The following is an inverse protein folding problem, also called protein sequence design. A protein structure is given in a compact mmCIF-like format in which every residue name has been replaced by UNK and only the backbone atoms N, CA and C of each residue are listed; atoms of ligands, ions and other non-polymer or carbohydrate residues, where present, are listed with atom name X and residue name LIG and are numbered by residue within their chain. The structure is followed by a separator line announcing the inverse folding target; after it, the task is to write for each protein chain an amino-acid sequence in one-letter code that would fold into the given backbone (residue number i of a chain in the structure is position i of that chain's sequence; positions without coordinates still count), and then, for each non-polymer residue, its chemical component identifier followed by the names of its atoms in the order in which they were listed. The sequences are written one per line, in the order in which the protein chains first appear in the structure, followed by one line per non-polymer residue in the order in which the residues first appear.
data_IF_945381956228
#
_entry.id   IF_945381956228
#
_cell.length_a   1.000
_cell.length_b   1.000
_cell.length_c   1.000
_cell.angle_alpha   90.00
_cell.angle_beta   90.00
_cell.angle_gamma   90.00
#
_symmetry.space_group_name_H-M   'P 1'
#
loop_
_entity.id
_entity.type
_entity.pdbx_description
1 polymer ?
#
# COMPACT_ATOMS: atom_id res chain seq x y z
N UNK A 1 -22.48 -21.40 -15.25
CA UNK A 1 -23.20 -21.27 -14.03
C UNK A 1 -22.28 -21.23 -12.46
N UNK A 2 -21.00 -21.50 -13.18
CA UNK A 2 -19.70 -20.88 -11.89
C UNK A 2 -19.35 -19.57 -11.68
N UNK A 3 -19.96 -18.65 -12.52
CA UNK A 3 -20.03 -17.24 -12.32
C UNK A 3 -21.00 -16.60 -11.46
N UNK A 4 -21.89 -17.76 -10.75
CA UNK A 4 -22.70 -17.03 -9.91
C UNK A 4 -22.38 -16.63 -8.25
N UNK A 5 -21.19 -17.30 -8.35
CA UNK A 5 -19.99 -16.68 -6.81
C UNK A 5 -19.73 -15.36 -7.23
N UNK A 6 -19.37 -15.12 -8.37
CA UNK A 6 -18.68 -13.25 -8.54
C UNK A 6 -19.86 -12.69 -8.63
N UNK A 7 -21.44 -12.94 -8.62
CA UNK A 7 -22.54 -12.25 -8.68
C UNK A 7 -22.89 -11.65 -7.46
N UNK A 8 -22.83 -12.89 -6.38
CA UNK A 8 -22.96 -12.73 -4.78
C UNK A 8 -21.79 -11.84 -4.30
N UNK A 9 -20.61 -12.16 -4.76
CA UNK A 9 -20.02 -11.07 -4.57
C UNK A 9 -20.05 -9.43 -4.68
N UNK A 10 -20.02 -9.23 -5.87
CA UNK A 10 -20.76 -7.84 -6.29
C UNK A 10 -22.05 -7.47 -5.55
N UNK A 11 -22.87 -8.26 -5.57
CA UNK A 11 -24.43 -7.95 -4.43
C UNK A 11 -24.17 -7.61 -3.19
N UNK A 12 -23.43 -8.81 -2.74
CA UNK A 12 -22.87 -8.65 -1.12
C UNK A 12 -22.03 -7.42 -1.06
N UNK A 13 -21.19 -7.06 -1.63
CA UNK A 13 -20.13 -5.63 -1.14
C UNK A 13 -21.39 -4.12 -1.82
N UNK A 14 -21.73 -4.54 -2.79
CA UNK A 14 -22.86 -3.14 -3.06
C UNK A 14 -23.44 -3.05 -1.98
N UNK A 15 -24.44 -4.16 -1.19
CA UNK A 15 -25.30 -4.04 -0.17
C UNK A 15 -24.64 -3.58 1.22
N UNK A 16 -23.46 -3.68 1.27
CA UNK A 16 -22.40 -3.37 2.33
C UNK A 16 -22.83 -4.50 3.26
N UNK A 17 -22.40 -6.01 3.22
CA UNK A 17 -22.73 -6.96 3.95
C UNK A 17 -21.19 -7.35 4.24
N UNK A 18 -21.20 -7.94 5.40
CA UNK A 18 -19.72 -8.84 5.70
C UNK A 18 -18.27 -9.19 4.58
N UNK A 19 -17.40 -8.58 4.43
CA UNK A 19 -16.80 -9.34 3.42
C UNK A 19 -16.49 -10.79 3.54
N UNK A 20 -15.85 -11.46 4.84
CA UNK A 20 -16.04 -12.61 5.02
C UNK A 20 -16.73 -13.23 4.60
N UNK A 21 -17.81 -13.19 5.55
CA UNK A 21 -19.29 -13.65 4.76
C UNK A 21 -19.75 -14.17 3.72
N UNK A 22 -19.89 -12.89 2.79
CA UNK A 22 -19.61 -12.31 1.22
C UNK A 22 -19.12 -13.49 0.64
N UNK A 23 -17.61 -13.50 0.93
CA UNK A 23 -16.69 -14.68 0.16
C UNK A 23 -17.01 -16.33 0.59
N UNK A 24 -17.12 -16.47 1.69
CA UNK A 24 -17.72 -17.66 2.38
C UNK A 24 -18.91 -18.33 1.52
N UNK A 25 -19.88 -17.64 1.78
CA UNK A 25 -21.29 -18.16 1.18
C UNK A 25 -21.09 -18.00 -0.63
N UNK A 26 -20.73 -17.45 -1.23
CA UNK A 26 -20.29 -17.50 -2.39
C UNK A 26 -19.46 -18.72 -3.28
N UNK A 27 -18.20 -18.77 -2.38
CA UNK A 27 -17.80 -20.34 -2.58
C UNK A 27 -18.36 -21.11 -2.38
N UNK A 28 -19.09 -21.45 -1.22
CA UNK A 28 -20.29 -22.49 -1.06
C UNK A 28 -21.35 -22.63 -1.73
N UNK A 29 -22.37 -20.91 -2.53
CA UNK A 29 -22.70 -21.17 -3.94
C UNK A 29 -22.31 -21.90 -4.96
N UNK A 30 -21.30 -21.36 -5.26
CA UNK A 30 -20.42 -21.77 -6.68
C UNK A 30 -19.99 -23.04 -6.60
N UNK A 31 -19.57 -23.47 -5.80
CA UNK A 31 -19.75 -25.58 -5.43
C UNK A 31 -21.06 -26.40 -5.31
N UNK A 32 -21.81 -25.66 -4.94
CA UNK A 32 -23.09 -25.87 -5.42
C UNK A 32 -23.72 -26.16 -6.82
N UNK A 33 -23.45 -24.70 -6.92
CA UNK A 33 -23.64 -24.88 -8.28
C UNK A 33 -22.78 -25.42 -9.22
N UNK A 34 -21.84 -26.37 -9.09
CA UNK A 34 -20.88 -26.81 -9.38
C UNK A 34 -21.24 -28.38 -9.83
N UNK A 35 -22.66 -28.64 -9.26
CA UNK A 35 -23.00 -30.09 -8.94
C UNK A 35 -21.71 -30.53 -7.76
N UNK A 36 -20.93 -29.92 -6.92
CA UNK A 36 -20.02 -30.44 -6.03
C UNK A 36 -21.29 -30.97 -4.54
N UNK A 37 -20.30 -31.72 -3.58
CA UNK A 37 -21.54 -31.70 -2.62
C UNK A 37 -20.85 -31.35 -1.24
N UNK A 38 -21.54 -31.26 -0.33
CA UNK A 38 -21.03 -30.34 0.75
C UNK A 38 -19.54 -31.08 1.10
N UNK A 39 -19.37 -32.08 1.46
CA UNK A 39 -18.23 -32.91 1.83
C UNK A 39 -17.26 -32.59 0.98
N UNK A 40 -17.00 -32.54 -0.48
CA UNK A 40 -16.17 -32.38 -1.50
C UNK A 40 -15.67 -30.75 -1.50
N UNK A 41 -16.79 -29.69 -1.17
CA UNK A 41 -16.63 -28.53 -0.68
C UNK A 41 -15.60 -28.16 0.68
N UNK A 42 -16.06 -28.96 1.70
CA UNK A 42 -15.47 -28.86 3.20
C UNK A 42 -14.37 -29.64 2.93
N UNK A 43 -13.99 -30.55 1.79
CA UNK A 43 -12.61 -30.90 1.30
C UNK A 43 -11.75 -30.27 0.96
N UNK A 44 -12.32 -29.58 0.12
CA UNK A 44 -11.56 -28.73 -0.65
C UNK A 44 -11.10 -27.50 0.08
N UNK A 45 -12.16 -26.88 1.02
CA UNK A 45 -11.41 -25.84 1.54
C UNK A 45 -10.31 -26.47 2.47
N UNK A 46 -10.63 -27.45 3.65
CA UNK A 46 -9.94 -27.83 4.16
C UNK A 46 -8.63 -27.98 3.59
N UNK A 47 -8.30 -28.27 2.66
CA UNK A 47 -7.11 -28.91 2.05
C UNK A 47 -6.67 -27.77 1.89
N UNK A 48 -7.24 -26.49 0.93
CA UNK A 48 -6.61 -25.36 0.52
C UNK A 48 -5.93 -24.73 1.94
N UNK A 49 -7.25 -24.70 2.53
CA UNK A 49 -6.34 -24.31 4.16
C UNK A 49 -5.10 -24.50 4.53
N UNK A 50 -5.53 -25.65 4.55
CA UNK A 50 -3.33 -26.51 4.81
C UNK A 50 -2.80 -26.04 3.75
N UNK A 51 -2.84 -26.61 2.95
CA UNK A 51 -1.81 -26.16 1.52
C UNK A 51 -1.02 -24.53 2.01
N UNK A 52 -2.30 -23.70 2.30
CA UNK A 52 -2.18 -22.17 2.26
C UNK A 52 -1.35 -21.60 3.80
N UNK A 53 -1.27 -22.81 4.42
CA UNK A 53 -0.89 -22.96 6.25
C UNK A 53 -0.01 -21.36 5.90
N UNK A 54 1.08 -21.59 5.35
CA UNK A 54 2.20 -20.50 5.23
C UNK A 54 1.45 -18.88 5.69
N UNK A 55 0.20 -18.27 4.57
CA UNK A 55 -0.27 -17.11 5.30
C UNK A 55 -0.39 -17.06 6.61
N UNK A 56 -0.30 -18.07 7.24
CA UNK A 56 -0.83 -17.49 8.75
C UNK A 56 0.43 -17.22 9.29
N UNK A 57 1.94 -17.35 8.76
CA UNK A 57 2.93 -16.75 8.98
C UNK A 57 2.87 -15.30 9.67
N UNK A 58 1.72 -14.74 9.07
CA UNK A 58 1.10 -13.74 8.86
C UNK A 58 0.84 -13.13 10.72
N UNK A 59 0.14 -13.57 11.10
CA UNK A 59 -0.11 -14.25 12.17
C UNK A 59 1.26 -13.42 13.34
N UNK A 60 1.94 -14.91 13.18
CA UNK A 60 3.03 -14.97 14.08
C UNK A 60 3.71 -13.58 14.05
N UNK A 61 3.64 -12.55 12.61
CA UNK A 61 4.52 -11.34 12.67
C UNK A 61 3.74 -10.24 13.22
N UNK A 62 2.46 -10.29 13.57
CA UNK A 62 1.80 -9.09 14.07
C UNK A 62 2.23 -8.94 15.72
N UNK A 63 2.88 -9.62 16.70
CA UNK A 63 3.25 -9.47 17.30
C UNK A 63 4.47 -8.46 17.62
N UNK A 64 5.15 -8.81 16.64
CA UNK A 64 6.62 -8.63 16.15
C UNK A 64 6.51 -6.98 15.72
N UNK A 65 5.24 -6.94 14.47
CA UNK A 65 5.17 -5.55 14.27
C UNK A 65 4.43 -4.21 15.61
N UNK A 66 3.60 -4.95 16.44
CA UNK A 66 3.12 -4.37 17.82
C UNK A 66 4.23 -3.98 18.42
N UNK A 67 5.34 -4.49 18.75
CA UNK A 67 6.16 -4.48 19.22
C UNK A 67 7.41 -3.56 18.88
N UNK A 68 7.43 -3.31 17.61
CA UNK A 68 8.09 -2.44 16.83
C UNK A 68 7.94 -0.98 16.69
N UNK A 69 6.01 -0.62 16.76
CA UNK A 69 5.48 0.27 16.76
C UNK A 69 5.46 1.03 18.35
N UNK A 70 5.23 -0.03 19.42
CA UNK A 70 5.45 0.40 20.45
C UNK A 70 7.00 0.88 20.84
N UNK A 71 8.01 0.52 20.45
CA UNK A 71 9.51 0.87 20.43
C UNK A 71 9.95 1.78 19.69
N UNK A 72 8.97 2.53 19.35
CA UNK A 72 9.39 3.90 18.42
C UNK A 72 9.56 4.09 16.87
N UNK A 73 9.36 2.70 16.30
CA UNK A 73 9.48 3.16 14.54
C UNK A 73 8.87 4.10 13.92
N UNK A 74 7.44 4.68 14.36
CA UNK A 74 6.85 6.24 13.84
C UNK A 74 8.33 7.11 14.19
N UNK A 75 8.25 7.37 15.75
CA UNK A 75 9.54 8.59 15.87
C UNK A 75 10.16 8.47 15.40
N UNK A 76 11.03 7.76 15.06
CA UNK A 76 12.16 7.13 13.96
C UNK A 76 12.06 7.67 12.99
N UNK A 77 11.08 6.76 12.20
CA UNK A 77 10.83 7.46 10.65
C UNK A 77 10.28 8.69 10.73
N UNK A 78 9.67 9.75 11.61
CA UNK A 78 9.47 11.20 11.67
C UNK A 78 10.87 12.12 11.85
N UNK A 79 11.83 11.23 12.80
CA UNK A 79 12.99 12.39 13.22
C UNK A 79 13.63 11.84 11.53
N UNK A 80 14.01 10.97 11.14
CA UNK A 80 14.78 11.01 9.54
C UNK A 80 14.04 11.56 8.74
N UNK A 81 12.90 12.30 8.55
CA UNK A 81 12.49 13.22 7.63
C UNK A 81 12.25 14.46 8.02
N UNK A 82 12.38 14.53 9.34
CA UNK A 82 12.51 16.03 10.00
C UNK A 82 14.12 16.62 10.25
N UNK A 83 14.78 15.56 10.01
CA UNK A 83 16.36 15.82 9.71
C UNK A 83 16.98 16.45 8.65
N UNK A 84 16.02 16.35 7.41
CA UNK A 84 16.22 16.99 5.70
C UNK A 84 15.82 18.43 6.30
N UNK A 85 16.73 18.84 6.27
CA UNK A 85 16.10 20.73 6.25
C UNK A 85 16.12 21.42 4.51
N UNK A 86 15.45 21.77 4.48
CA UNK A 86 14.95 22.69 3.29
C UNK A 86 14.17 21.33 1.98
N UNK A 87 13.88 20.79 2.41
CA UNK A 87 13.24 20.23 1.65
C UNK A 87 12.03 20.85 0.76
N UNK A 88 11.99 20.60 -0.67
CA UNK A 88 10.44 20.89 -1.64
C UNK A 88 9.42 20.00 -0.91
N UNK A 89 8.20 20.33 -1.13
CA UNK A 89 6.82 19.28 -1.21
C UNK A 89 6.92 18.22 -2.00
N UNK A 90 7.84 18.22 -2.96
CA UNK A 90 7.96 17.04 -3.65
C UNK A 90 9.18 15.67 -3.80
N UNK A 91 10.53 17.51 -3.11
CA UNK A 91 10.92 16.03 -2.38
C UNK A 91 10.90 15.32 -0.99
N UNK A 92 10.13 16.14 -0.13
CA UNK A 92 9.62 15.71 1.30
C UNK A 92 8.51 14.26 0.77
N UNK A 93 7.71 14.28 -0.47
CA UNK A 93 6.71 13.43 -0.44
C UNK A 93 8.01 12.09 -1.02
N UNK A 94 8.74 12.26 -2.18
CA UNK A 94 9.95 11.44 -2.28
C UNK A 94 10.49 10.60 -1.42
N UNK A 95 11.19 11.36 -0.59
CA UNK A 95 11.34 11.11 0.62
C UNK A 95 10.42 9.80 1.55
N UNK A 96 9.51 10.27 1.73
CA UNK A 96 8.55 9.64 2.70
C UNK A 96 8.31 8.42 2.09
N UNK A 97 8.26 8.25 0.32
CA UNK A 97 7.87 6.88 -0.18
C UNK A 97 9.01 5.77 -0.32
N UNK A 98 9.98 6.47 -0.05
CA UNK A 98 11.48 5.28 -0.11
C UNK A 98 11.29 4.95 1.13
N UNK A 99 11.17 5.51 2.74
CA UNK A 99 11.03 5.67 3.93
C UNK A 99 9.75 4.00 3.86
N UNK A 100 8.46 4.41 3.24
CA UNK A 100 7.43 3.76 3.42
C UNK A 100 7.71 2.14 2.32
N UNK A 101 8.41 2.36 1.51
CA UNK A 101 8.76 1.01 0.60
C UNK A 101 9.86 0.54 1.00
N UNK A 102 10.66 0.94 1.79
CA UNK A 102 11.83 0.18 2.52
C UNK A 102 11.46 -0.65 3.67
N UNK A 103 10.52 0.52 4.27
CA UNK A 103 9.49 -0.28 5.51
C UNK A 103 8.79 -1.35 5.13
N UNK A 104 8.24 -1.34 4.24
CA UNK A 104 7.27 -2.23 3.66
C UNK A 104 7.74 -3.82 3.28
N UNK A 105 9.00 -3.49 2.61
CA UNK A 105 10.40 -4.31 2.50
C UNK A 105 10.91 -5.07 3.58
N UNK A 106 11.13 -4.85 4.27
CA UNK A 106 11.35 -4.86 6.08
C UNK A 106 10.47 -5.26 6.64
N UNK A 107 9.17 -5.35 6.26
CA UNK A 107 8.13 -5.92 6.90
C UNK A 107 7.68 -5.01 8.08
N UNK A 108 8.04 -3.88 8.08
CA UNK A 108 7.85 -2.96 9.21
C UNK A 108 6.47 -1.90 8.90
N UNK A 109 5.57 -2.09 9.15
CA UNK A 109 4.06 -1.45 9.26
C UNK A 109 4.29 0.05 9.93
N UNK A 110 4.65 0.66 9.24
CA UNK A 110 4.18 2.71 9.36
C UNK A 110 2.86 2.46 9.08
N UNK A 111 2.45 3.01 10.32
CA UNK A 111 0.82 3.54 10.26
C UNK A 111 0.53 4.25 9.12
N UNK A 112 -0.89 4.07 8.68
CA UNK A 112 -1.41 4.45 7.37
C UNK A 112 -2.03 5.80 7.08
N UNK A 113 -3.08 6.52 6.81
CA UNK A 113 -3.00 7.62 6.04
C UNK A 113 -3.81 8.39 7.50
N UNK A 114 -4.47 7.71 8.50
CA UNK A 114 -4.88 7.95 9.78
C UNK A 114 -4.17 8.91 10.44
N UNK A 115 -3.60 8.15 10.68
CA UNK A 115 -2.23 8.12 12.11
C UNK A 115 -1.15 8.30 11.60
N UNK A 116 -0.85 8.62 10.09
CA UNK A 116 0.65 8.83 9.85
C UNK A 116 0.47 10.10 8.64
N UNK A 117 -0.48 10.14 7.40
CA UNK A 117 0.10 10.39 6.64
C UNK A 117 -0.59 11.86 6.99
N UNK A 118 -2.42 12.42 7.66
CA UNK A 118 -2.89 13.28 7.65
C UNK A 118 -2.08 14.12 9.06
N UNK A 119 -1.90 13.78 9.61
CA UNK A 119 -1.54 14.60 10.74
C UNK A 119 0.44 14.73 10.98
N UNK A 120 0.83 14.00 9.78
CA UNK A 120 2.30 14.61 9.93
C UNK A 120 2.64 15.00 8.20
N UNK A 121 2.71 13.73 7.55
CA UNK A 121 3.34 14.12 5.87
C UNK A 121 2.49 15.07 5.16
N UNK A 122 0.96 15.05 5.20
CA UNK A 122 0.41 16.22 4.68
C UNK A 122 0.84 17.62 5.40
N UNK A 123 0.69 17.94 6.45
CA UNK A 123 0.97 19.12 6.93
C UNK A 123 2.47 19.58 7.01
N UNK A 124 3.51 18.86 6.86
CA UNK A 124 4.64 18.70 6.48
C UNK A 124 4.83 19.57 4.90
N UNK A 125 4.28 18.45 4.33
CA UNK A 125 4.37 18.89 2.97
C UNK A 125 3.60 20.84 2.26
N UNK A 126 2.83 20.38 2.74
CA UNK A 126 1.99 21.95 2.81
C UNK A 126 2.62 23.12 3.60
N UNK A 127 3.36 22.83 4.55
CA UNK A 127 4.59 23.69 5.39
C UNK A 127 5.86 24.11 4.54
N UNK A 128 5.88 23.12 3.80
CA UNK A 128 7.64 23.13 2.58
C UNK A 128 7.06 24.18 1.39
N UNK A 129 5.57 23.95 1.36
CA UNK A 129 5.46 24.94 0.09
C UNK A 129 5.06 26.27 0.50
N UNK A 130 3.98 26.34 1.74
CA UNK A 130 3.72 27.69 2.49
C UNK A 130 4.88 28.17 2.49
N UNK A 131 6.42 27.48 3.38
CA UNK A 131 7.84 28.02 3.50
C UNK A 131 8.01 28.50 2.67
N UNK A 132 8.19 28.12 1.27
CA UNK A 132 8.62 28.37 0.25
C UNK A 132 7.97 29.46 -0.91
N UNK A 133 7.10 29.88 -1.00
CA UNK A 133 6.11 30.12 -1.69
C UNK A 133 4.95 31.30 -1.16
N UNK A 134 4.75 31.19 0.12
CA UNK A 134 3.85 31.87 1.08
C UNK A 134 2.91 31.35 1.20
N UNK A 135 1.50 31.79 0.86
CA UNK A 135 0.28 31.71 0.93
C UNK A 135 0.21 30.61 -0.14
N UNK A 136 -0.58 29.58 -0.33
CA UNK A 136 -1.30 28.63 -1.39
C UNK A 136 -2.94 28.62 -1.44
N UNK A 137 -3.38 28.26 -2.09
CA UNK A 137 -4.79 27.91 -2.84
C UNK A 137 -5.19 26.88 -2.25
N UNK A 138 -6.54 26.63 -1.64
CA UNK A 138 -7.31 26.02 -0.95
C UNK A 138 -7.07 24.44 -2.56
N UNK A 139 -7.12 25.00 -3.64
CA UNK A 139 -6.91 23.69 -4.87
C UNK A 139 -5.37 23.03 -4.74
N UNK A 140 -4.20 24.06 -4.64
CA UNK A 140 -2.90 23.29 -4.27
C UNK A 140 -3.15 22.83 -3.01
N UNK A 141 -3.85 23.18 -2.25
CA UNK A 141 -3.60 21.92 -0.36
C UNK A 141 -3.85 20.49 -1.00
N UNK A 142 -5.40 20.94 -1.47
CA UNK A 142 -6.12 19.52 -1.83
C UNK A 142 -5.21 18.32 -2.75
N UNK A 143 -4.49 19.43 -3.44
CA UNK A 143 -3.27 18.21 -4.94
C UNK A 143 -2.18 17.91 -4.08
N UNK A 144 -1.28 18.81 -2.79
CA UNK A 144 -0.51 18.73 -2.18
C UNK A 144 -1.05 17.23 -1.14
N UNK A 145 -2.08 17.19 -0.53
CA UNK A 145 -3.00 16.32 0.53
C UNK A 145 -2.58 14.87 -0.43
N UNK A 146 -3.60 14.91 -1.79
CA UNK A 146 -4.16 14.08 -2.49
C UNK A 146 -2.40 13.58 -2.92
N UNK A 147 -1.32 14.17 -3.19
CA UNK A 147 0.19 13.48 -3.29
C UNK A 147 0.52 12.84 -2.17
N UNK A 148 0.37 13.27 -1.09
CA UNK A 148 1.03 12.60 -0.26
C UNK A 148 0.41 11.35 0.26
N UNK A 149 -1.00 11.27 0.10
CA UNK A 149 -1.63 9.90 0.04
C UNK A 149 -1.33 9.01 -0.99
N UNK A 150 -1.05 9.55 -1.96
CA UNK A 150 -0.57 8.62 -3.24
C UNK A 150 0.61 8.05 -2.95
N UNK A 151 1.50 8.54 -2.13
CA UNK A 151 3.10 8.60 -1.69
C UNK A 151 2.85 7.04 -0.82
N UNK A 152 1.83 7.15 -0.20
CA UNK A 152 1.95 6.31 1.02
C UNK A 152 1.53 4.71 0.59
N UNK A 153 0.38 5.06 -0.59
CA UNK A 153 -0.20 4.14 -1.36
C UNK A 153 0.88 3.26 -2.03
N UNK A 154 1.70 3.96 -2.82
CA UNK A 154 2.75 3.38 -3.52
C UNK A 154 3.45 2.69 -2.76
N UNK A 155 4.38 2.99 -1.98
CA UNK A 155 5.26 3.13 -0.71
C UNK A 155 5.14 1.49 -0.46
N UNK A 156 4.16 1.46 0.11
CA UNK A 156 3.32 0.76 1.16
C UNK A 156 2.86 -0.31 0.13
N UNK A 157 2.11 -0.49 -1.20
CA UNK A 157 2.00 -1.37 -2.19
C UNK A 157 3.34 -2.29 -2.57
N UNK A 158 4.50 -0.93 -3.41
CA UNK A 158 5.52 -1.19 -3.70
C UNK A 158 6.37 -2.00 -2.70
N UNK A 159 6.62 -1.80 -1.65
CA UNK A 159 7.34 -2.00 -0.32
C UNK A 159 6.95 -3.71 -0.06
N UNK A 160 5.80 -3.99 0.36
CA UNK A 160 5.32 -5.00 0.79
C UNK A 160 5.58 -6.16 -0.07
N UNK A 161 5.20 -6.15 -1.38
CA UNK A 161 5.16 -7.16 -2.38
C UNK A 161 6.89 -7.32 -2.52
N UNK A 162 7.96 -6.89 -1.77
CA UNK A 162 9.28 -7.02 -1.41
C UNK A 162 9.64 -7.95 -0.32
N UNK A 163 8.74 -8.33 0.34
CA UNK A 163 9.11 -8.91 1.77
C UNK A 163 8.34 -10.41 1.29
N UNK A 164 9.38 -11.38 1.38
CA UNK A 164 8.54 -12.77 1.40
C UNK A 164 7.50 -13.49 1.40
N UNK A 165 7.33 -13.21 3.27
CA UNK A 165 6.35 -13.36 4.07
C UNK A 165 4.74 -12.93 4.11
N UNK A 166 4.43 -11.59 3.27
CA UNK A 166 3.61 -11.16 3.09
C UNK A 166 2.82 -11.79 2.17
N UNK A 167 1.31 -11.57 2.61
CA UNK A 167 -0.11 -12.22 2.30
C UNK A 167 -0.22 -12.08 0.67
N UNK A 168 0.20 -11.17 -0.06
CA UNK A 168 0.12 -11.04 -1.36
C UNK A 168 1.26 -11.29 -2.33
N UNK A 169 2.27 -11.65 -1.80
CA UNK A 169 3.62 -12.84 -2.22
C UNK A 169 3.37 -13.84 -2.03
N UNK A 170 2.59 -14.40 -0.80
CA UNK A 170 2.75 -15.99 -0.89
C UNK A 170 1.30 -16.27 -1.59
N UNK A 171 0.10 -15.29 -1.71
CA UNK A 171 -1.14 -15.56 -2.38
C UNK A 171 -0.69 -15.46 -3.82
N UNK A 172 0.20 -14.81 -4.24
CA UNK A 172 0.55 -14.78 -5.81
C UNK A 172 1.63 -16.65 -6.05
N UNK A 173 2.08 -16.69 -5.14
CA UNK A 173 3.16 -17.92 -5.03
C UNK A 173 2.47 -19.06 -5.33
N UNK A 174 1.72 -19.24 -4.24
CA UNK A 174 0.27 -20.29 -4.30
C UNK A 174 -0.17 -20.53 -5.36
N UNK A 175 -0.77 -19.32 -5.85
CA UNK A 175 -1.67 -19.59 -7.21
C UNK A 175 -0.98 -19.67 -8.28
N UNK A 176 -0.25 -19.39 -8.44
CA UNK A 176 0.51 -19.63 -9.57
C UNK A 176 1.48 -21.22 -9.16
N UNK A 177 1.28 -21.75 -8.33
CA UNK A 177 1.84 -23.25 -8.36
C UNK A 177 0.51 -24.41 -8.20
N UNK A 178 -0.66 -23.75 -7.96
CA UNK A 178 -2.02 -24.62 -8.35
C UNK A 178 -2.10 -24.34 -9.91
N UNK A 179 -1.74 -23.72 -10.54
CA UNK A 179 -1.98 -23.53 -12.15
C UNK A 179 -0.78 -24.38 -12.85
N UNK A 180 0.07 -25.09 -11.54
CA UNK A 180 0.95 -25.92 -12.29
C UNK A 180 2.42 -25.20 -12.66
N UNK A 181 2.71 -23.95 -12.40
CA UNK A 181 4.07 -23.24 -12.32
C UNK A 181 4.78 -22.79 -10.86
N UNK A 182 5.56 -23.97 -11.09
CA UNK A 182 6.77 -24.41 -9.23
C UNK A 182 7.26 -22.76 -9.10
N UNK A 183 6.68 -22.34 -8.30
CA UNK A 183 7.11 -20.79 -8.18
C UNK A 183 7.29 -20.40 -6.79
N UNK A 184 7.88 -19.78 -5.86
CA UNK A 184 8.36 -19.82 -4.45
C UNK A 184 8.03 -18.33 -4.44
N UNK A 185 7.92 -18.03 -3.11
CA UNK A 185 7.58 -16.58 -2.44
C UNK A 185 9.32 -15.87 -3.38
N UNK A 186 10.01 -16.32 -3.13
CA UNK A 186 11.35 -15.72 -3.69
C UNK A 186 11.37 -15.09 -4.61
N UNK A 187 10.87 -16.16 -5.42
CA UNK A 187 10.39 -15.92 -6.92
C UNK A 187 9.47 -14.55 -7.40
N UNK A 188 8.67 -14.77 -6.98
CA UNK A 188 7.28 -13.28 -6.77
C UNK A 188 7.79 -12.07 -6.38
N UNK A 189 9.19 -12.10 -5.02
CA UNK A 189 9.67 -11.11 -4.73
C UNK A 189 10.85 -10.41 -5.46
N UNK A 190 11.55 -11.34 -6.06
CA UNK A 190 12.75 -11.17 -7.18
C UNK A 190 12.26 -10.14 -8.15
N UNK A 191 10.61 -10.44 -8.75
CA UNK A 191 10.24 -10.12 -9.79
C UNK A 191 9.89 -8.61 -9.41
N UNK A 192 9.07 -8.62 -8.08
CA UNK A 192 8.70 -7.48 -7.34
C UNK A 192 9.61 -6.15 -7.59
N UNK A 193 11.03 -6.86 -7.35
CA UNK A 193 11.68 -6.13 -7.21
C UNK A 193 12.11 -4.52 -8.17
N UNK A 194 12.27 -5.11 -9.54
CA UNK A 194 12.29 -4.61 -11.07
C UNK A 194 11.34 -3.55 -10.66
N UNK A 195 9.78 -4.20 -10.31
CA UNK A 195 8.37 -3.66 -10.31
C UNK A 195 8.51 -2.38 -9.46
N UNK A 196 9.00 -2.26 -8.36
CA UNK A 196 9.33 -1.51 -7.23
C UNK A 196 10.21 -0.03 -7.68
N UNK A 197 11.76 -0.56 -8.18
CA UNK A 197 12.49 0.50 -8.90
C UNK A 197 11.52 1.53 -9.88
N UNK A 198 10.81 0.62 -10.76
CA UNK A 198 10.49 1.25 -11.72
C UNK A 198 9.33 2.54 -11.37
N UNK A 199 8.92 1.79 -10.43
CA UNK A 199 7.49 2.67 -9.59
C UNK A 199 8.52 3.61 -9.31
N UNK A 200 9.17 3.45 -8.19
CA UNK A 200 9.46 4.47 -7.50
C UNK A 200 10.79 5.45 -8.71
N UNK A 201 11.01 5.41 -9.79
CA UNK A 201 11.19 6.41 -10.74
C UNK A 201 10.42 6.88 -11.43
N UNK A 202 8.96 6.46 -11.19
CA UNK A 202 8.05 7.40 -11.49
C UNK A 202 7.02 8.64 -10.46
N UNK A 203 7.71 8.03 -9.47
CA UNK A 203 7.41 8.63 -7.95
C UNK A 203 8.64 10.14 -7.91
N UNK A 204 9.90 9.34 -8.70
CA UNK A 204 10.29 10.42 -8.55
C UNK A 204 9.95 11.79 -9.51
N UNK A 205 9.56 11.25 -10.99
CA UNK A 205 9.54 12.21 -12.06
C UNK A 205 7.63 13.05 -11.57
N UNK A 206 6.87 12.06 -10.76
CA UNK A 206 5.83 12.72 -10.12
C UNK A 206 6.13 13.79 -9.25
N UNK A 207 6.69 13.62 -8.53
CA UNK A 207 7.34 14.64 -7.68
C UNK A 207 7.68 15.87 -8.07
N UNK A 208 8.69 15.16 -8.42
CA UNK A 208 9.56 16.51 -9.74
C UNK A 208 8.55 17.56 -10.53
N UNK A 209 8.22 16.92 -10.90
CA UNK A 209 6.13 17.42 -11.62
C UNK A 209 5.75 18.11 -10.92
N UNK A 210 5.34 17.75 -9.84
CA UNK A 210 4.64 18.43 -8.51
C UNK A 210 5.46 20.10 -8.36
N UNK A 211 6.91 20.16 -7.62
CA UNK A 211 7.32 20.80 -7.66
C UNK A 211 7.80 22.18 -8.32
N UNK A 212 8.04 21.58 -9.66
CA UNK A 212 8.12 22.40 -11.36
C UNK A 212 6.73 22.97 -11.52
N UNK A 213 5.31 22.42 -11.02
CA UNK A 213 4.29 23.11 -11.22
C UNK A 213 3.85 24.36 -9.59
N UNK A 214 4.38 24.00 -8.79
CA UNK A 214 4.70 24.90 -7.96
C UNK A 214 4.90 26.02 -8.32
N UNK A 215 6.31 25.57 -8.56
CA UNK A 215 7.45 26.76 -9.23
C UNK A 215 6.67 27.51 -9.47
N UNK A 216 6.07 27.07 -10.58
CA UNK A 216 5.52 27.94 -12.27
C UNK A 216 3.77 28.40 -11.89
N UNK A 217 3.60 27.73 -10.65
CA UNK A 217 1.96 28.95 -10.24
C UNK A 217 2.82 29.44 -9.19
N UNK A 218 3.49 29.62 -8.13
CA UNK A 218 3.92 30.78 -7.00
C UNK A 218 4.93 31.22 -7.45
N UNK A 219 6.06 30.91 -7.97
CA UNK A 219 7.86 31.35 -8.28
C UNK A 219 7.44 32.72 -9.15
N UNK A 220 6.30 33.01 -10.03
CA UNK A 220 6.79 34.14 -10.51
C UNK A 220 6.25 35.64 -9.97
N UNK A 221 5.25 34.95 -8.66
CA UNK A 221 4.63 36.43 -7.90
C UNK A 221 6.29 36.89 -7.30
N UNK A 222 7.05 35.94 -6.81
CA UNK A 222 7.93 36.54 -5.97
C UNK A 222 9.52 37.82 -6.76
N UNK A 223 8.86 37.51 -8.08
CA UNK A 223 10.09 38.32 -8.89
C UNK A 223 9.30 39.81 -9.01
N UNK A 224 7.44 40.42 -8.80
CA UNK A 224 7.53 41.19 -8.95
C UNK A 224 7.36 42.22 -7.95
N UNK A 225 7.96 41.50 -6.67
CA UNK A 225 8.12 42.74 -5.11
C UNK A 225 9.43 42.74 -4.72
N UNK A 226 10.17 42.29 -5.74
CA UNK A 226 11.56 43.77 -6.00
C UNK A 226 12.11 44.37 -7.12
#
# INVERSE_FOLDING_TARGET
MVLIGILIVIIGFALKFDSIAVIIISGIATGLAANMDINEILTILGKTFVNQRLMTIFIITLPVIGISERYGLKEKAVQLIKQVKNLSTGKLLTLYCLIRQIGGAMSLKISGHPQFVRPLINPMAQGAAIGKYGEIDKKTEEKIKAAAASMDNYGNFYGQNLFLASSGVLLVSNTLTELGYATTGIDVAKASVVVAVVAFVFVLIQNIMLDKKLDKQYGINKKSDK
#
